data_IF_611267368577
#
_entry.id   IF_611267368577
#
_cell.length_a   1.000
_cell.length_b   1.000
_cell.length_c   1.000
_cell.angle_alpha   90.00
_cell.angle_beta   90.00
_cell.angle_gamma   90.00
#
_symmetry.space_group_name_H-M   'P 1'
#
loop_
_entity.id
_entity.type
_entity.pdbx_description
1 polymer ?
#
# COMPACT_ATOMS: atom_id res chain seq x y z
N UNK A 1 -3.41 -10.91 1.11
CA UNK A 1 -3.96 -10.36 -0.16
C UNK A 1 -3.19 -8.95 -0.62
N UNK A 2 -3.25 -8.21 -1.38
CA UNK A 2 -2.72 -7.21 -1.93
C UNK A 2 -2.93 -6.94 -2.74
N UNK A 3 -3.98 -6.11 -3.79
CA UNK A 3 -4.96 -5.42 -4.93
C UNK A 3 -5.63 -4.63 -5.07
N UNK A 4 -5.67 -4.18 -6.41
CA UNK A 4 -6.57 -2.35 -6.76
C UNK A 4 -8.09 -3.20 -6.66
N UNK A 5 -9.00 -2.19 -6.46
CA UNK A 5 -10.47 -2.41 -5.84
C UNK A 5 -11.01 -2.54 -7.28
N UNK A 6 -10.67 -2.60 -8.16
CA UNK A 6 -10.96 -3.41 -9.75
C UNK A 6 -10.64 -5.06 -9.80
N UNK A 7 -9.41 -5.52 -9.09
CA UNK A 7 -8.96 -6.77 -9.04
C UNK A 7 -9.61 -7.82 -8.18
N UNK A 8 -10.34 -6.93 -7.32
CA UNK A 8 -10.95 -7.52 -6.25
C UNK A 8 -12.47 -8.30 -6.71
N UNK A 9 -12.73 -6.92 -7.05
CA UNK A 9 -14.40 -7.38 -8.34
C UNK A 9 -14.33 -8.52 -8.72
N UNK A 10 -13.23 -7.93 -9.51
CA UNK A 10 -12.96 -9.70 -10.70
C UNK A 10 -12.88 -10.92 -9.85
N UNK A 11 -12.18 -11.12 -8.60
CA UNK A 11 -11.60 -11.75 -8.25
C UNK A 11 -12.62 -12.60 -7.23
N UNK A 12 -13.45 -11.82 -6.61
CA UNK A 12 -14.66 -12.00 -5.84
C UNK A 12 -15.88 -12.07 -5.88
N UNK A 13 -16.03 -11.42 -7.21
CA UNK A 13 -17.82 -10.72 -7.66
C UNK A 13 -18.58 -10.14 -6.66
N UNK A 14 -17.53 -8.77 -5.71
CA UNK A 14 -17.96 -8.05 -4.47
C UNK A 14 -17.73 -7.03 -4.75
N UNK A 15 -18.69 -5.78 -5.04
CA UNK A 15 -18.05 -4.38 -5.49
C UNK A 15 -18.59 -3.36 -4.64
N UNK A 16 -18.78 -4.23 -3.30
CA UNK A 16 -18.51 -2.88 -2.08
C UNK A 16 -17.07 -3.63 -1.41
N UNK A 17 -16.50 -2.71 -1.59
CA UNK A 17 -14.91 -2.80 -1.16
C UNK A 17 -14.73 -3.10 0.20
N UNK A 18 -15.57 -2.98 1.03
CA UNK A 18 -15.10 -3.73 2.43
C UNK A 18 -16.05 -5.04 2.65
N UNK A 19 -16.89 -5.63 2.00
CA UNK A 19 -17.36 -6.75 1.62
C UNK A 19 -16.43 -7.56 0.65
N UNK A 20 -15.35 -6.92 -0.16
CA UNK A 20 -15.41 -7.86 -0.81
C UNK A 20 -13.44 -8.10 0.13
N UNK A 21 -13.32 -7.07 0.95
CA UNK A 21 -12.21 -7.17 2.63
C UNK A 21 -12.61 -8.43 3.14
N UNK A 22 -13.80 -8.65 3.26
CA UNK A 22 -14.30 -9.56 4.22
C UNK A 22 -14.60 -11.18 3.77
N UNK A 23 -14.74 -11.20 2.13
CA UNK A 23 -14.34 -12.03 2.17
C UNK A 23 -13.11 -13.08 1.82
N UNK A 24 -12.53 -12.19 1.13
CA UNK A 24 -10.73 -12.38 1.21
C UNK A 24 -10.62 -13.01 2.24
N UNK A 25 -10.64 -12.19 3.80
CA UNK A 25 -10.62 -12.51 4.88
C UNK A 25 -10.69 -13.89 5.64
N UNK A 26 -12.33 -13.94 5.09
CA UNK A 26 -13.24 -15.35 5.23
C UNK A 26 -12.52 -16.35 4.21
N UNK A 27 -11.44 -16.38 3.65
CA UNK A 27 -10.78 -17.26 3.06
C UNK A 27 -9.37 -17.35 3.00
N UNK A 28 -9.51 -17.22 4.50
CA UNK A 28 -8.40 -17.59 4.99
C UNK A 28 -6.83 -16.29 5.35
N UNK A 29 -7.06 -15.22 4.83
CA UNK A 29 -5.70 -14.05 4.61
C UNK A 29 -5.74 -13.38 5.77
N UNK A 30 -5.08 -13.52 6.44
CA UNK A 30 -4.57 -12.50 7.79
C UNK A 30 -4.18 -11.28 7.52
N UNK A 31 -3.73 -10.67 6.81
CA UNK A 31 -3.54 -9.69 6.03
C UNK A 31 -4.51 -9.60 4.88
N UNK A 32 -5.20 -8.12 4.26
CA UNK A 32 -5.95 -8.19 3.61
C UNK A 32 -5.88 -6.11 3.10
N UNK A 33 -5.11 -6.09 1.80
CA UNK A 33 -4.92 -4.89 1.47
C UNK A 33 -5.50 -4.70 0.25
N UNK A 34 -6.55 -3.05 -0.07
CA UNK A 34 -6.59 -2.89 -1.48
C UNK A 34 -6.50 -1.45 -1.50
N UNK A 35 -6.02 -0.74 -2.80
CA UNK A 35 -5.66 -0.30 -3.46
C UNK A 35 -6.47 0.55 -4.44
N UNK A 36 -6.38 2.29 -4.19
CA UNK A 36 -7.26 2.14 -5.47
C UNK A 36 -6.30 4.18 -5.83
N UNK A 37 -5.63 4.09 -6.57
CA UNK A 37 -4.76 4.76 -6.62
C UNK A 37 -4.38 6.10 -5.62
N UNK A 38 -4.97 6.87 -5.83
CA UNK A 38 -4.84 7.97 -5.07
C UNK A 38 -5.83 8.15 -3.89
N UNK A 39 -7.03 7.15 -3.66
CA UNK A 39 -8.06 7.20 -2.89
C UNK A 39 -7.60 6.61 -1.51
N UNK A 40 -7.80 6.47 0.01
CA UNK A 40 -7.68 6.05 1.04
C UNK A 40 -7.41 4.01 0.44
N UNK A 41 -6.52 3.64 1.12
CA UNK A 41 -6.17 2.20 0.94
C UNK A 41 -6.93 1.56 2.22
N UNK A 42 -7.47 0.90 1.86
CA UNK A 42 -8.27 0.01 2.68
C UNK A 42 -7.63 -1.43 3.14
N UNK A 43 -7.46 -1.57 4.33
CA UNK A 43 -7.45 -2.92 4.48
C UNK A 43 -7.75 -3.67 5.71
N UNK A 44 -7.59 -4.62 6.15
CA UNK A 44 -7.90 -5.74 7.54
C UNK A 44 -6.81 -6.38 7.70
N UNK A 45 -6.36 -6.37 9.14
CA UNK A 45 -5.64 -7.01 10.00
C UNK A 45 -6.19 -7.94 10.61
N UNK A 46 -5.87 -9.34 10.46
CA UNK A 46 -6.85 -10.26 11.41
C UNK A 46 -7.99 -9.78 11.87
N UNK A 47 -9.15 -9.94 10.36
CA UNK A 47 -10.67 -9.20 10.52
C UNK A 47 -10.58 -7.86 11.15
N UNK A 48 -9.43 -6.53 11.39
CA UNK A 48 -9.77 -5.56 12.10
C UNK A 48 -9.41 -4.89 10.78
N UNK A 49 -10.62 -4.14 10.39
CA UNK A 49 -10.78 -3.17 9.16
C UNK A 49 -10.16 -2.06 9.75
N UNK A 50 -9.81 -1.31 8.66
CA UNK A 50 -9.12 0.31 8.94
C UNK A 50 -8.79 1.18 7.17
N UNK A 51 -7.89 2.25 7.11
CA UNK A 51 -8.27 2.96 6.34
C UNK A 51 -6.92 3.74 6.42
N UNK A 52 -5.84 3.89 5.36
CA UNK A 52 -4.74 4.87 5.17
C UNK A 52 -4.78 5.74 4.22
N UNK A 53 -5.00 7.31 4.50
CA UNK A 53 -4.72 8.17 3.38
C UNK A 53 -3.43 7.42 2.68
N UNK A 54 -2.82 7.48 1.31
CA UNK A 54 -1.34 7.34 0.91
C UNK A 54 -1.04 9.01 1.02
N UNK A 55 0.32 8.76 0.79
CA UNK A 55 0.75 10.53 0.64
C UNK A 55 0.25 11.20 -0.68
N UNK A 56 0.19 12.64 -0.74
CA UNK A 56 -0.70 13.48 -1.59
C UNK A 56 0.83 13.65 -2.31
N UNK A 57 0.65 13.63 -4.12
CA UNK A 57 1.83 13.17 -4.74
C UNK A 57 1.58 13.99 -5.93
N UNK A 58 2.28 14.63 -6.59
CA UNK A 58 2.15 14.78 -8.07
C UNK A 58 2.61 13.78 -9.08
N UNK A 59 1.63 13.12 -9.88
CA UNK A 59 2.03 11.80 -10.63
C UNK A 59 2.54 12.23 -11.79
N UNK A 60 3.56 11.53 -12.04
CA UNK A 60 4.51 11.46 -13.18
C UNK A 60 4.05 10.48 -14.06
N UNK A 61 4.19 9.52 -13.55
CA UNK A 61 4.02 7.58 -14.22
C UNK A 61 3.94 7.08 -13.12
N UNK A 62 2.33 6.53 -13.05
CA UNK A 62 1.92 5.60 -12.17
C UNK A 62 2.45 3.73 -12.49
N UNK A 63 3.49 3.88 -13.84
CA UNK A 63 3.89 2.10 -13.68
C UNK A 63 4.87 1.87 -12.69
N UNK A 64 4.81 0.58 -12.44
CA UNK A 64 5.18 -0.08 -11.33
C UNK A 64 5.26 0.40 -9.58
N UNK A 65 3.81 1.53 -9.86
CA UNK A 65 3.55 2.20 -8.39
C UNK A 65 3.45 1.14 -8.05
N UNK A 66 2.44 0.08 -7.92
CA UNK A 66 1.74 -1.40 -7.11
C UNK A 66 2.74 -2.19 -7.07
N UNK A 67 4.09 -2.11 -7.87
CA UNK A 67 5.02 -3.07 -7.57
C UNK A 67 5.46 -2.60 -6.55
N UNK A 68 6.21 -1.64 -6.39
CA UNK A 68 6.83 -0.66 -5.26
C UNK A 68 5.74 -0.55 -4.24
N UNK A 69 4.54 -0.14 -4.27
CA UNK A 69 3.45 -0.29 -3.33
C UNK A 69 3.69 -2.48 -2.16
N UNK A 70 3.72 -3.09 -3.07
CA UNK A 70 3.52 -4.30 -2.39
C UNK A 70 5.14 -4.85 -1.94
N UNK A 71 5.99 -4.27 -3.09
CA UNK A 71 7.50 -4.37 -2.86
C UNK A 71 7.67 -4.16 -1.34
N UNK A 72 7.16 -2.46 -0.97
CA UNK A 72 7.44 -1.98 0.45
C UNK A 72 7.05 -2.62 1.47
N UNK A 73 5.52 -3.10 1.32
CA UNK A 73 4.81 -3.97 2.75
C UNK A 73 5.44 -5.40 2.72
N UNK A 74 5.90 -5.59 1.37
CA UNK A 74 6.49 -7.42 2.13
C UNK A 74 7.90 -6.84 2.80
N UNK A 75 8.67 -5.97 2.18
CA UNK A 75 10.22 -5.77 3.10
C UNK A 75 9.54 -5.66 4.28
N UNK A 76 8.70 -4.71 4.78
CA UNK A 76 8.55 -4.12 5.84
C UNK A 76 7.75 -5.17 6.62
N UNK A 77 6.85 -6.03 6.27
CA UNK A 77 6.77 -7.60 7.44
C UNK A 77 8.15 -8.36 7.86
N UNK A 78 8.78 -8.65 6.16
CA UNK A 78 9.90 -9.53 6.18
C UNK A 78 10.96 -8.74 7.79
N UNK A 79 10.89 -7.65 7.85
CA UNK A 79 12.05 -6.97 8.24
C UNK A 79 11.35 -6.97 9.94
N UNK A 80 10.44 -7.21 10.48
CA UNK A 80 9.42 -7.10 11.69
C UNK A 80 8.77 -5.82 11.88
N UNK A 81 8.33 -4.99 11.17
CA UNK A 81 7.49 -4.31 11.34
C UNK A 81 6.06 -4.46 11.59
N UNK A 82 5.37 -3.86 12.51
CA UNK A 82 3.75 -4.13 12.71
C UNK A 82 2.85 -4.03 11.12
N UNK A 83 2.00 -4.37 10.56
CA UNK A 83 1.33 -4.73 9.46
C UNK A 83 1.22 -2.98 9.10
N UNK A 84 0.56 -2.34 10.00
CA UNK A 84 0.18 -0.72 9.84
C UNK A 84 1.72 -0.10 9.12
N UNK A 85 2.31 -0.47 10.04
CA UNK A 85 3.93 0.14 9.85
C UNK A 85 4.35 -0.08 8.36
N UNK A 86 4.05 -1.32 7.80
CA UNK A 86 4.79 -1.83 6.50
C UNK A 86 3.67 -1.38 5.37
N UNK A 87 2.23 -1.49 5.64
CA UNK A 87 1.28 -0.65 4.93
C UNK A 87 1.89 0.97 4.54
N UNK A 88 2.22 1.62 5.59
CA UNK A 88 2.55 3.12 5.46
C UNK A 88 3.66 2.63 4.64
N UNK A 89 4.77 1.89 4.83
CA UNK A 89 5.91 1.93 4.08
C UNK A 89 5.39 1.41 2.54
N UNK A 90 4.76 0.42 2.19
CA UNK A 90 4.60 0.46 1.50
C UNK A 90 3.69 1.48 0.51
N UNK A 91 2.79 2.87 0.84
CA UNK A 91 2.49 3.53 0.33
C UNK A 91 3.13 4.55 -0.35
N UNK A 92 4.10 5.21 0.76
CA UNK A 92 5.51 5.77 0.61
C UNK A 92 6.24 5.07 -0.21
N UNK A 93 6.44 4.15 -0.71
CA UNK A 93 7.31 3.23 -1.84
C UNK A 93 6.51 3.34 -3.56
N UNK A 94 5.10 3.22 -3.26
CA UNK A 94 4.44 3.57 -4.43
C UNK A 94 4.02 5.04 -4.42
N UNK A 95 3.55 5.98 -3.60
CA UNK A 95 4.01 7.60 -4.00
C UNK A 95 5.02 7.98 -4.65
N UNK A 96 6.06 7.45 -4.16
CA UNK A 96 7.19 8.14 -4.93
C UNK A 96 7.64 7.35 -6.18
N UNK A 97 7.17 6.40 -6.50
CA UNK A 97 8.12 5.52 -7.41
C UNK A 97 6.51 6.49 -8.74
N UNK A 98 4.94 6.47 -8.49
CA UNK A 98 4.32 7.73 -9.16
C UNK A 98 4.97 8.50 -9.41
N UNK A 99 5.27 9.03 -8.57
CA UNK A 99 5.61 10.65 -8.52
C UNK A 99 6.87 10.82 -9.71
N UNK A 100 7.94 9.63 -10.12
CA UNK A 100 8.88 9.86 -11.18
C UNK A 100 8.46 9.42 -12.53
N UNK A 101 9.72 9.53 -13.63
CA UNK A 101 9.39 8.73 -14.45
C UNK A 101 9.95 7.23 -14.72
N UNK A 102 9.19 6.18 -14.99
CA UNK A 102 9.72 5.00 -15.47
C UNK A 102 9.65 4.17 -13.99
N UNK A 103 8.93 2.72 -14.31
CA UNK A 103 8.81 1.74 -13.41
C UNK A 103 9.23 1.66 -11.63
N UNK A 104 10.95 2.06 -11.56
CA UNK A 104 11.24 1.89 -10.50
C UNK A 104 11.98 3.36 -9.74
N UNK A 105 11.59 4.31 -10.75
CA UNK A 105 12.52 5.29 -10.07
C UNK A 105 11.85 6.01 -8.93
N UNK A 106 12.71 6.62 -8.33
CA UNK A 106 11.93 7.04 -6.85
C UNK A 106 12.01 5.91 -6.01
N UNK A 107 11.87 5.09 -5.86
CA UNK A 107 12.03 3.97 -4.84
C UNK A 107 12.95 4.49 -3.30
N UNK A 108 12.65 4.07 -2.44
CA UNK A 108 12.80 5.29 -1.58
C UNK A 108 13.76 3.78 -0.78
N UNK A 109 15.10 4.70 -0.37
CA UNK A 109 16.25 4.13 0.47
C UNK A 109 16.22 3.53 1.92
N UNK A 110 16.18 2.88 1.99
CA UNK A 110 16.81 2.58 3.79
C UNK A 110 17.43 1.37 4.14
N UNK A 111 17.12 0.48 4.92
CA UNK A 111 18.24 -0.20 5.99
C UNK A 111 17.59 -1.56 6.02
N UNK A 112 18.10 -2.76 5.94
CA UNK A 112 17.38 -3.83 6.59
C UNK A 112 15.94 -4.21 5.74
N UNK A 113 15.03 -3.53 4.64
CA UNK A 113 14.03 -3.79 4.26
C UNK A 113 12.93 -3.04 4.84
N UNK A 114 13.78 -1.76 5.79
CA UNK A 114 12.83 -0.57 6.29
C UNK A 114 13.27 0.87 5.80
N UNK A 115 12.69 1.29 5.05
CA UNK A 115 12.31 2.91 4.76
C UNK A 115 13.08 4.02 5.62
N UNK A 116 14.23 4.39 5.22
CA UNK A 116 14.41 5.75 6.20
C UNK A 116 12.84 6.62 6.88
N UNK A 117 12.97 6.61 7.88
CA UNK A 117 12.16 7.65 8.69
C UNK A 117 11.99 8.60 8.65
N UNK A 118 12.84 9.18 7.97
CA UNK A 118 12.71 10.36 7.28
C UNK A 118 12.71 10.61 6.30
N UNK A 119 12.40 9.68 5.26
CA UNK A 119 11.79 9.82 4.07
C UNK A 119 10.13 9.85 4.50
N UNK A 120 9.83 8.69 5.04
CA UNK A 120 8.34 8.46 5.70
C UNK A 120 8.18 9.37 6.10
N UNK A 121 8.32 10.34 7.23
CA UNK A 121 8.10 11.47 8.11
C UNK A 121 7.79 12.67 6.56
N UNK A 122 8.91 12.94 5.88
CA UNK A 122 8.52 13.99 4.53
C UNK A 122 7.01 14.27 4.37
N UNK A 123 6.84 12.59 3.49
CA UNK A 123 5.94 12.11 2.89
C UNK A 123 3.93 12.19 3.74
N UNK A 124 4.49 11.90 4.74
CA UNK A 124 3.05 11.38 5.50
C UNK A 124 2.89 13.05 6.25
N UNK A 125 3.73 14.22 6.43
CA UNK A 125 3.60 14.94 7.30
C UNK A 125 2.88 16.16 6.69
N UNK A 126 3.62 16.38 5.28
CA UNK A 126 3.98 17.13 4.21
C UNK A 126 2.24 17.78 3.78
N UNK A 127 0.90 17.12 4.06
CA UNK A 127 0.16 17.34 3.75
C UNK A 127 -1.02 18.49 4.74
N UNK A 128 -0.48 19.27 5.13
CA UNK A 128 -1.39 20.63 6.06
C UNK A 128 -1.75 21.61 4.79
#
# INVERSE_FOLDING_TARGET
MIGGEDEYEVVFGESDPRKAIEVAHGRGCSIVIMTNADQPIRFSINGNYSEVTPPKITAVDPVGSGDAFTGGVIAGLLSGLPAMDAIIQGSVSGARVASHFGDWAGLPTGIKGRTDPAIIAQMTQGGR
#
